data_IF_407510542902
#
_entry.id   IF_407510542902
#
_cell.length_a   1.000
_cell.length_b   1.000
_cell.length_c   1.000
_cell.angle_alpha   90.00
_cell.angle_beta   90.00
_cell.angle_gamma   90.00
#
_symmetry.space_group_name_H-M   'P 1'
#
loop_
_entity.id
_entity.type
_entity.pdbx_description
1 polymer ?
#
# COMPACT_ATOMS: atom_id res chain seq x y z
N UNK A 1 -15.60 -13.51 6.69
CA UNK A 1 -16.08 -12.21 6.36
C UNK A 1 -14.29 -12.34 5.98
N UNK A 2 -14.84 -11.94 4.62
CA UNK A 2 -13.41 -11.82 3.50
C UNK A 2 -13.14 -10.46 4.35
N UNK A 3 -12.09 -9.95 4.50
CA UNK A 3 -11.72 -8.75 4.71
C UNK A 3 -12.22 -7.95 3.34
N UNK A 4 -12.73 -6.95 3.63
CA UNK A 4 -13.09 -6.19 2.30
C UNK A 4 -11.63 -5.42 1.94
N UNK A 5 -10.76 -5.47 0.51
CA UNK A 5 -10.21 -4.90 -0.11
C UNK A 5 -10.34 -2.63 0.63
N UNK A 6 -10.00 -2.83 1.36
CA UNK A 6 -10.02 -1.33 2.17
C UNK A 6 -8.76 -0.49 2.14
N UNK A 7 -8.71 0.54 2.18
CA UNK A 7 -7.75 1.23 3.18
C UNK A 7 -6.97 0.77 4.01
N UNK A 8 -7.59 0.51 4.79
CA UNK A 8 -7.03 -0.67 5.60
C UNK A 8 -5.53 -1.50 5.45
N UNK A 9 -6.11 -1.95 4.25
CA UNK A 9 -5.09 -3.63 3.72
C UNK A 9 -3.53 -2.54 3.61
N UNK A 10 -4.04 -1.67 2.36
CA UNK A 10 -3.14 -0.33 1.59
C UNK A 10 -2.65 0.67 2.86
N UNK A 11 -3.45 0.79 3.94
CA UNK A 11 -2.34 1.33 4.75
C UNK A 11 -1.12 0.15 5.39
N UNK A 12 -1.58 -0.93 5.92
CA UNK A 12 -1.13 -1.94 6.39
C UNK A 12 0.32 -2.71 5.45
N UNK A 13 -0.14 -2.66 4.42
CA UNK A 13 1.02 -2.82 3.51
C UNK A 13 1.82 -1.93 2.65
N UNK A 14 1.76 -0.44 2.78
CA UNK A 14 2.24 0.60 2.63
C UNK A 14 3.33 0.62 3.94
N UNK A 15 2.59 0.61 4.96
CA UNK A 15 3.47 1.02 6.37
C UNK A 15 4.35 -0.69 6.49
N UNK A 16 4.19 -1.85 6.23
CA UNK A 16 5.28 -2.93 6.67
C UNK A 16 6.15 -3.15 5.51
N UNK A 17 5.68 -1.83 4.34
CA UNK A 17 6.91 -1.75 3.08
C UNK A 17 8.02 -1.03 3.50
N UNK A 18 7.24 0.60 3.94
CA UNK A 18 8.09 1.46 4.26
C UNK A 18 9.05 0.87 5.98
N UNK A 19 8.62 0.51 6.27
CA UNK A 19 9.42 0.10 7.64
C UNK A 19 10.45 -0.72 7.72
N UNK A 20 10.00 -1.86 6.53
CA UNK A 20 10.77 -3.22 6.60
C UNK A 20 12.08 -3.26 5.54
N UNK A 21 11.35 -2.50 4.20
CA UNK A 21 12.29 -2.00 3.01
C UNK A 21 12.13 -0.58 2.56
N UNK A 22 11.74 0.28 3.73
CA UNK A 22 12.97 1.47 3.17
C UNK A 22 13.73 1.75 3.14
N UNK A 23 14.71 2.62 2.50
CA UNK A 23 15.83 3.20 2.69
C UNK A 23 16.21 4.17 3.95
N UNK A 24 15.74 4.64 4.50
CA UNK A 24 15.57 5.80 5.50
C UNK A 24 15.12 7.05 4.47
N UNK A 25 14.34 7.21 3.40
CA UNK A 25 14.14 8.47 2.52
C UNK A 25 13.03 9.21 3.40
N UNK A 26 13.49 10.13 3.50
CA UNK A 26 12.68 11.47 4.44
C UNK A 26 11.37 12.11 3.52
N UNK A 27 12.03 12.13 1.98
CA UNK A 27 10.95 12.69 0.90
C UNK A 27 10.42 11.37 0.54
N UNK A 28 9.05 11.51 0.22
CA UNK A 28 8.51 10.28 -0.80
C UNK A 28 7.41 10.66 -1.41
N UNK A 29 7.74 10.40 -2.82
CA UNK A 29 6.49 10.97 -3.69
C UNK A 29 5.60 9.68 -4.11
N UNK A 30 4.21 9.30 -3.48
CA UNK A 30 3.31 7.97 -3.98
C UNK A 30 2.45 8.92 -5.16
N UNK A 31 1.96 7.62 -6.05
CA UNK A 31 1.03 7.62 -7.07
C UNK A 31 0.08 6.68 -6.52
N UNK A 32 -1.13 7.34 -6.65
CA UNK A 32 -2.18 6.50 -6.41
C UNK A 32 -3.22 6.66 -7.44
N UNK A 33 -3.93 5.50 -7.60
CA UNK A 33 -5.29 5.72 -8.24
C UNK A 33 -6.39 6.63 -7.85
N UNK A 34 -7.59 7.03 -8.16
CA UNK A 34 -8.67 7.11 -7.79
C UNK A 34 -9.50 6.87 -7.17
N UNK A 35 -9.20 5.12 -6.21
CA UNK A 35 -10.27 4.72 -5.94
C UNK A 35 -10.38 4.77 -4.57
N UNK A 36 -11.53 5.71 -4.75
CA UNK A 36 -12.22 6.09 -3.27
C UNK A 36 -12.12 4.74 -1.93
N UNK A 37 -12.52 3.63 -2.34
CA UNK A 37 -12.61 2.62 -1.24
C UNK A 37 -11.36 2.45 -0.59
N UNK A 38 -10.01 2.67 -1.05
CA UNK A 38 -8.76 2.15 -1.66
C UNK A 38 -7.66 2.75 -1.11
N UNK A 39 -7.45 3.85 -2.11
CA UNK A 39 -6.54 4.58 -1.74
C UNK A 39 -6.87 6.01 -1.57
N UNK A 40 -8.09 6.96 -2.69
CA UNK A 40 -8.16 8.29 -2.27
C UNK A 40 -9.41 8.44 -1.21
N UNK A 41 -9.30 8.46 -0.04
CA UNK A 41 -9.79 8.60 1.51
C UNK A 41 -9.33 8.83 2.33
N UNK A 42 -9.87 9.63 3.03
CA UNK A 42 -9.58 10.40 4.39
C UNK A 42 -8.41 9.27 5.31
N UNK A 43 -9.09 8.05 5.09
CA UNK A 43 -7.87 7.27 5.91
C UNK A 43 -6.16 6.99 5.61
N UNK A 44 -6.20 7.60 4.24
CA UNK A 44 -4.63 6.92 3.83
C UNK A 44 -3.76 8.54 3.87
N UNK A 45 -4.89 9.50 3.81
CA UNK A 45 -4.27 11.06 3.73
C UNK A 45 -3.74 11.11 5.08
N UNK A 46 -4.74 10.72 6.38
CA UNK A 46 -4.59 10.87 7.68
C UNK A 46 -3.29 10.06 8.12
N UNK A 47 -3.22 8.84 7.26
CA UNK A 47 -1.84 8.02 7.48
C UNK A 47 -0.50 8.54 7.27
N UNK A 48 -0.62 9.26 6.17
CA UNK A 48 0.35 10.39 5.43
C UNK A 48 1.03 11.34 6.60
N UNK A 49 -0.35 12.37 7.01
CA UNK A 49 -0.15 13.01 7.81
C UNK A 49 0.38 12.76 9.08
N UNK A 50 0.21 11.82 9.48
CA UNK A 50 1.05 11.27 11.31
C UNK A 50 2.07 10.75 10.62
N UNK A 51 2.66 10.01 9.54
CA UNK A 51 3.97 10.16 9.13
C UNK A 51 4.64 10.84 9.14
N UNK A 52 4.43 12.25 8.78
CA UNK A 52 5.10 13.60 8.93
C UNK A 52 4.89 13.94 10.62
N UNK A 53 4.10 14.10 11.56
CA UNK A 53 3.69 14.19 12.66
C UNK A 53 4.82 13.50 12.97
N UNK A 54 5.15 12.33 13.21
CA UNK A 54 5.94 11.20 13.89
C UNK A 54 7.71 11.57 13.11
N UNK A 55 7.86 12.54 12.81
CA UNK A 55 8.91 12.78 11.80
C UNK A 55 9.28 11.47 11.11
N UNK A 56 9.02 10.70 10.61
CA UNK A 56 9.13 9.32 9.81
C UNK A 56 9.65 9.45 8.31
N UNK A 57 9.03 10.95 7.92
CA UNK A 57 9.31 11.56 6.81
C UNK A 57 9.23 13.32 7.08
N UNK A 58 9.90 13.83 6.30
CA UNK A 58 9.94 15.38 6.35
C UNK A 58 9.13 15.81 5.40
N UNK A 59 8.78 15.18 4.18
CA UNK A 59 7.67 15.50 3.15
C UNK A 59 7.47 14.77 2.52
N UNK A 60 5.99 14.30 2.49
CA UNK A 60 5.42 13.37 1.78
C UNK A 60 4.33 13.97 0.82
N UNK A 61 4.17 13.85 -0.71
CA UNK A 61 3.41 14.16 -2.21
C UNK A 61 2.73 13.00 -2.21
N UNK A 62 1.51 12.93 -2.35
CA UNK A 62 0.37 11.93 -2.83
C UNK A 62 -0.22 12.77 -4.29
N UNK A 63 0.38 11.76 -4.99
CA UNK A 63 -0.25 11.96 -6.92
C UNK A 63 -1.53 11.26 -6.96
N UNK A 64 -2.42 12.05 -7.44
CA UNK A 64 -3.98 11.67 -7.60
C UNK A 64 -3.88 11.75 -9.48
N UNK A 65 -4.77 10.57 -10.33
CA UNK A 65 -4.45 10.72 -11.91
C UNK A 65 -5.71 11.83 -11.93
N UNK A 66 -5.66 12.68 -12.95
CA UNK A 66 -6.69 12.96 -13.55
C UNK A 66 -8.05 12.63 -13.99
N UNK A 67 -9.23 12.75 -13.31
CA UNK A 67 -10.23 11.38 -14.34
C UNK A 67 -10.74 11.56 -15.96
N UNK A 68 -10.69 10.17 -16.12
CA UNK A 68 -10.39 10.19 -17.56
C UNK A 68 -9.24 9.51 -17.99
N UNK A 69 -7.86 9.79 -17.27
CA UNK A 69 -6.51 8.97 -17.63
C UNK A 69 -6.82 7.90 -16.70
N UNK A 70 -6.97 6.78 -17.19
CA UNK A 70 -6.77 5.17 -16.81
C UNK A 70 -5.54 4.75 -16.69
N UNK A 71 -4.40 5.17 -17.39
CA UNK A 71 -3.05 3.96 -17.80
C UNK A 71 -2.51 5.05 -16.76
N UNK A 72 -1.68 3.37 -15.43
CA UNK A 72 -1.11 3.91 -14.53
C UNK A 72 0.00 2.97 -14.68
N UNK A 73 1.23 3.09 -14.12
CA UNK A 73 2.61 1.98 -14.74
C UNK A 73 2.45 1.29 -13.84
N UNK A 74 1.76 0.86 -12.74
CA UNK A 74 1.69 -0.51 -11.78
C UNK A 74 0.73 -1.37 -12.95
N UNK A 75 -0.38 -0.95 -13.64
CA UNK A 75 -1.20 -1.68 -14.51
C UNK A 75 -0.47 -1.95 -15.36
N UNK A 76 0.45 -2.01 -16.26
CA UNK A 76 1.61 -2.45 -17.03
C UNK A 76 2.30 -3.33 -16.06
N UNK A 77 3.17 -3.24 -14.78
CA UNK A 77 3.74 -4.08 -13.95
C UNK A 77 2.71 -5.05 -14.16
N UNK A 78 1.40 -5.13 -14.04
CA UNK A 78 0.86 -6.34 -13.84
C UNK A 78 0.48 -7.15 -14.57
N UNK A 79 0.62 -6.23 -15.81
CA UNK A 79 0.40 -6.90 -17.48
C UNK A 79 1.94 -8.01 -17.33
N UNK A 80 2.80 -7.59 -17.30
CA UNK A 80 4.03 -8.43 -17.02
C UNK A 80 3.82 -9.67 -16.12
N UNK A 81 3.52 -9.65 -15.05
CA UNK A 81 2.92 -10.10 -14.44
C UNK A 81 2.18 -11.36 -14.64
N UNK A 82 0.94 -10.94 -14.79
CA UNK A 82 0.28 -11.72 -15.73
C UNK A 82 0.40 -12.65 -16.68
N UNK A 83 1.47 -12.27 -17.61
CA UNK A 83 2.07 -12.89 -18.83
C UNK A 83 2.77 -14.09 -18.38
N UNK A 84 3.75 -13.73 -16.84
CA UNK A 84 4.37 -15.03 -16.16
C UNK A 84 3.50 -15.98 -15.70
N UNK A 85 2.67 -15.37 -14.72
CA UNK A 85 1.51 -16.17 -14.36
C UNK A 85 0.65 -17.00 -15.14
N UNK A 86 0.70 -16.71 -16.09
CA UNK A 86 -0.32 -17.80 -17.04
C UNK A 86 0.81 -18.97 -17.71
N UNK A 87 1.84 -18.79 -17.74
CA UNK A 87 3.16 -19.86 -18.05
C UNK A 87 3.67 -20.32 -17.14
N UNK A 88 3.09 -20.44 -16.06
CA UNK A 88 3.99 -20.94 -14.64
C UNK A 88 2.79 -21.77 -13.74
N UNK A 89 3.46 -22.57 -12.72
CA UNK A 89 2.45 -23.46 -12.23
C UNK A 89 2.53 -22.42 -11.05
N UNK A 90 1.57 -22.28 -10.23
CA UNK A 90 2.11 -21.61 -8.58
C UNK A 90 0.65 -22.61 -7.72
N UNK A 91 1.43 -23.54 -6.50
CA UNK A 91 0.41 -24.10 -5.73
C UNK A 91 1.12 -23.50 -4.45
N UNK A 92 2.03 -22.51 -4.09
CA UNK A 92 2.56 -21.81 -2.92
C UNK A 92 2.35 -20.49 -3.51
N UNK A 93 2.99 -19.85 -2.02
CA UNK A 93 3.35 -18.58 -1.96
C UNK A 93 4.87 -18.07 -2.30
N UNK A 94 5.33 -19.33 -2.03
CA UNK A 94 7.14 -18.98 -2.55
C UNK A 94 6.77 -19.07 -4.50
N UNK A 95 5.99 -20.25 -4.38
CA UNK A 95 5.70 -20.15 -6.31
C UNK A 95 5.17 -19.24 -6.99
N UNK A 96 4.52 -18.25 -5.96
CA UNK A 96 3.91 -17.11 -6.82
C UNK A 96 5.10 -15.61 -6.41
N UNK A 97 5.76 -16.03 -5.21
CA UNK A 97 7.17 -14.77 -5.29
C UNK A 97 8.60 -15.11 -6.66
N UNK A 98 8.15 -16.51 -6.68
CA UNK A 98 9.12 -16.72 -8.07
C UNK A 98 8.77 -15.92 -9.33
N UNK A 99 7.46 -16.07 -9.51
CA UNK A 99 6.64 -15.30 -10.63
C UNK A 99 6.85 -14.28 -10.28
N UNK A 100 6.74 -13.38 -9.39
CA UNK A 100 6.66 -11.81 -9.58
C UNK A 100 8.40 -11.79 -9.66
N UNK A 101 9.33 -12.97 -9.35
CA UNK A 101 10.72 -11.91 -9.19
C UNK A 101 11.04 -12.37 -10.98
N UNK A 102 10.80 -13.35 -11.57
CA UNK A 102 10.86 -13.75 -13.02
C UNK A 102 9.84 -13.35 -13.97
N UNK A 103 8.75 -12.13 -13.17
CA UNK A 103 7.93 -11.59 -14.39
C UNK A 103 9.00 -10.65 -14.90
N UNK A 104 10.01 -10.04 -14.93
CA UNK A 104 10.52 -8.99 -15.28
C UNK A 104 12.11 -8.82 -15.35
N UNK A 105 12.83 -9.41 -16.29
CA UNK A 105 13.96 -9.24 -16.17
C UNK A 105 14.78 -8.54 -16.32
N UNK A 106 14.65 -7.06 -16.61
CA UNK A 106 14.96 -5.68 -16.10
C UNK A 106 15.10 -5.41 -14.52
N UNK A 107 14.35 -5.66 -13.52
CA UNK A 107 13.49 -5.72 -12.29
C UNK A 107 13.50 -4.11 -12.53
N UNK A 108 12.09 -3.77 -13.73
CA UNK A 108 12.09 -2.38 -14.19
C UNK A 108 10.77 -2.17 -13.01
N UNK A 109 11.37 -1.20 -11.56
CA UNK A 109 10.70 -0.40 -10.91
C UNK A 109 11.21 1.17 -11.01
N UNK A 110 11.19 1.36 -12.13
CA UNK A 110 11.42 2.86 -12.36
C UNK A 110 10.20 3.29 -13.08
N UNK A 111 10.29 4.31 -12.14
CA UNK A 111 8.85 5.63 -12.11
C UNK A 111 8.83 5.75 -13.11
N UNK A 112 8.09 5.84 -14.18
CA UNK A 112 7.74 6.86 -15.42
C UNK A 112 6.50 8.01 -14.60
N UNK A 113 7.12 9.09 -14.94
CA UNK A 113 6.25 10.17 -15.25
C UNK A 113 5.09 10.42 -15.33
N UNK A 114 4.13 10.68 -14.93
CA UNK A 114 2.42 10.70 -15.11
C UNK A 114 2.17 12.34 -15.62
N UNK A 115 2.13 12.60 -16.23
CA UNK A 115 2.05 13.97 -16.84
C UNK A 115 1.02 15.00 -16.44
N UNK A 116 0.32 14.84 -15.62
CA UNK A 116 -0.39 15.70 -14.79
C UNK A 116 -1.35 15.05 -14.15
N UNK A 117 -1.05 15.73 -12.31
CA UNK A 117 -1.13 15.03 -11.14
C UNK A 117 -2.09 15.84 -10.19
N UNK A 118 -3.11 15.79 -9.63
CA UNK A 118 -3.66 16.26 -8.42
C UNK A 118 -2.60 15.90 -7.06
N UNK A 119 -1.99 16.83 -6.45
CA UNK A 119 -0.69 16.59 -5.72
C UNK A 119 -1.59 16.81 -4.18
N UNK A 120 -1.04 16.28 -3.54
CA UNK A 120 -1.69 16.55 -2.08
C UNK A 120 -0.64 16.11 -1.28
N UNK A 121 -0.07 17.55 -0.52
CA UNK A 121 1.72 17.94 0.16
C UNK A 121 1.62 17.84 1.46
N UNK A 122 2.32 17.04 2.38
CA UNK A 122 2.40 17.02 3.92
C UNK A 122 3.96 17.23 4.10
N UNK A 123 3.39 18.32 4.95
CA UNK A 123 5.21 18.56 5.43
C UNK A 123 5.74 18.46 7.11
N UNK A 124 6.37 17.85 7.30
CA UNK A 124 6.79 17.65 8.84
C UNK A 124 6.97 19.68 9.48
N UNK A 125 7.31 20.54 8.54
CA UNK A 125 7.71 22.21 8.68
C UNK A 125 6.18 22.63 9.07
N UNK A 126 5.43 22.32 8.39
CA UNK A 126 3.58 22.64 8.64
C UNK A 126 2.53 22.05 8.72
N UNK A 127 2.79 21.43 10.10
CA UNK A 127 1.92 20.13 10.71
C UNK A 127 0.90 20.38 10.97
N UNK A 128 -0.03 19.74 10.74
CA UNK A 128 -1.32 20.06 10.97
C UNK A 128 -2.58 20.63 10.02
N UNK A 129 -1.03 20.85 8.65
CA UNK A 129 -1.81 21.41 7.17
C UNK A 129 -1.19 20.78 5.67
N UNK A 130 -2.60 20.45 5.45
CA UNK A 130 -2.31 19.57 3.98
C UNK A 130 -2.32 20.91 2.84
N UNK A 131 -1.44 20.73 1.70
CA UNK A 131 -1.60 21.77 0.66
C UNK A 131 -1.83 21.18 -0.78
N UNK A 132 -2.74 21.73 -1.17
CA UNK A 132 -3.50 21.21 -2.58
C UNK A 132 -3.26 21.57 -3.86
N UNK A 133 -2.53 20.98 -4.26
CA UNK A 133 -2.56 21.66 -5.96
C UNK A 133 -3.86 20.60 -7.01
N UNK A 134 -4.42 21.30 -7.82
CA UNK A 134 -5.44 20.84 -8.49
C UNK A 134 -4.75 20.38 -9.91
N UNK A 135 -3.66 21.63 -10.16
CA UNK A 135 -2.88 21.49 -11.21
C UNK A 135 -1.53 21.57 -11.40
N UNK A 136 -0.64 20.97 -12.47
CA UNK A 136 1.06 20.94 -12.04
C UNK A 136 1.28 22.36 -11.97
N UNK A 137 0.64 23.90 -12.84
CA UNK A 137 0.97 24.43 -12.53
C UNK A 137 0.07 25.60 -11.79
N UNK A 138 -0.69 25.11 -11.52
CA UNK A 138 -1.95 25.96 -10.47
C UNK A 138 -1.52 26.38 -9.03
N UNK A 139 -2.18 27.01 -8.31
CA UNK A 139 -2.11 27.63 -7.30
C UNK A 139 -2.32 26.26 -6.07
N UNK A 140 -1.19 26.69 -5.21
CA UNK A 140 -1.35 25.88 -4.44
C UNK A 140 -2.16 26.08 -3.20
N UNK A 141 -3.44 25.50 -2.53
CA UNK A 141 -4.37 26.06 -1.59
C UNK A 141 -3.69 25.45 -0.39
N UNK A 142 -3.35 25.98 1.12
CA UNK A 142 -3.53 25.30 1.84
C UNK A 142 -5.09 24.85 2.65
N UNK A 143 -5.28 23.89 3.60
CA UNK A 143 -6.09 23.25 4.37
C UNK A 143 -6.17 22.87 5.52
N UNK A 144 -6.27 23.07 6.96
CA UNK A 144 -6.18 22.92 8.35
C UNK A 144 -6.73 21.76 8.09
N UNK A 145 -6.08 20.56 8.58
CA UNK A 145 -6.17 18.88 9.08
C UNK A 145 -6.54 18.71 10.04
N UNK A 146 -5.93 19.20 11.24
CA UNK A 146 -5.79 18.94 12.46
C UNK A 146 -5.77 20.42 13.50
N UNK A 147 -6.82 20.94 13.76
CA UNK A 147 -7.66 21.50 14.38
C UNK A 147 -6.60 22.14 15.43
N UNK A 148 -6.02 21.19 16.34
CA UNK A 148 -5.50 21.38 17.52
C UNK A 148 -4.38 20.74 17.68
N UNK A 149 -3.30 20.98 17.00
CA UNK A 149 -1.67 20.30 16.82
C UNK A 149 -1.31 20.73 18.26
N UNK A 150 -1.74 20.43 19.51
CA UNK A 150 -1.28 20.61 20.84
C UNK A 150 -0.63 19.37 20.91
N UNK A 151 0.46 19.70 21.39
CA UNK A 151 0.98 18.27 22.29
C UNK A 151 0.50 17.35 23.02
N UNK A 152 -0.75 17.39 22.67
CA UNK A 152 -1.55 16.19 23.49
C UNK A 152 -1.95 15.10 22.33
N UNK A 153 -2.48 15.99 21.14
CA UNK A 153 -2.36 15.06 20.21
C UNK A 153 -1.27 14.45 19.35
N UNK A 154 0.00 15.26 19.65
CA UNK A 154 0.81 14.38 19.30
C UNK A 154 1.39 13.56 20.48
N UNK A 155 1.51 12.62 21.61
CA UNK A 155 1.29 11.88 22.66
C UNK A 155 0.57 10.96 22.61
N UNK A 156 -1.14 11.25 21.76
CA UNK A 156 -1.92 10.16 21.09
C UNK A 156 -1.42 9.44 20.10
N UNK A 157 -0.52 9.93 19.31
CA UNK A 157 -0.12 9.93 18.01
C UNK A 157 1.01 8.77 17.94
N UNK A 158 1.41 8.91 19.29
CA UNK A 158 3.28 8.61 19.92
C UNK A 158 3.06 7.05 20.01
N UNK A 159 2.11 6.11 20.35
CA UNK A 159 2.25 4.47 20.37
C UNK A 159 1.68 4.32 18.98
N UNK A 160 1.92 3.14 18.61
CA UNK A 160 1.30 2.15 17.92
C UNK A 160 0.08 1.38 18.62
N UNK A 161 -1.10 1.15 17.98
CA UNK A 161 -2.09 0.23 19.04
C UNK A 161 -1.40 -1.64 18.71
N UNK A 162 -1.67 -2.21 20.16
CA UNK A 162 -1.19 -3.22 20.12
C UNK A 162 -1.20 -4.21 19.24
N UNK A 163 -0.16 -5.12 18.72
CA UNK A 163 -0.11 -6.05 17.32
C UNK A 163 -1.33 -7.18 18.17
N UNK A 164 -2.10 -7.42 17.13
CA UNK A 164 -3.20 -8.46 16.92
C UNK A 164 -2.51 -9.37 16.84
N UNK A 165 -2.60 -10.48 17.50
CA UNK A 165 -2.18 -12.18 16.97
C UNK A 165 -3.14 -12.46 16.14
N UNK A 166 -2.72 -12.89 15.48
CA UNK A 166 -3.84 -13.61 13.77
C UNK A 166 -4.33 -14.23 14.73
N UNK A 167 -5.50 -14.99 14.88
CA UNK A 167 -6.49 -16.00 15.66
C UNK A 167 -6.14 -18.04 14.94
N UNK A 168 -5.31 -17.66 14.18
CA UNK A 168 -4.88 -19.32 13.58
C UNK A 168 -5.74 -19.20 12.54
N UNK A 169 -5.74 -20.69 12.34
CA UNK A 169 -6.82 -21.43 10.91
C UNK A 169 -7.52 -21.93 12.02
N UNK A 170 -9.51 -21.42 11.82
CA UNK A 170 -9.93 -22.47 12.39
C UNK A 170 -9.99 -24.13 12.28
N UNK A 171 -10.65 -24.64 12.97
CA UNK A 171 -10.58 -26.22 12.21
C UNK A 171 -11.56 -26.46 12.06
N UNK A 172 -12.73 -26.08 11.20
CA UNK A 172 -12.95 -26.28 10.04
C UNK A 172 -12.24 -26.09 8.75
N UNK A 173 -11.93 -24.91 8.77
CA UNK A 173 -11.00 -24.32 7.90
C UNK A 173 -9.82 -25.63 7.42
N UNK A 174 -8.97 -25.93 8.49
CA UNK A 174 -8.08 -26.91 8.22
C UNK A 174 -8.83 -28.09 7.91
N UNK A 175 -9.69 -28.84 8.20
CA UNK A 175 -10.40 -30.00 7.37
C UNK A 175 -11.00 -29.41 6.42
N UNK A 176 -10.95 -28.61 5.90
CA UNK A 176 -11.77 -28.18 4.79
C UNK A 176 -10.15 -27.97 3.53
N UNK A 177 -9.16 -27.57 3.75
CA UNK A 177 -8.33 -27.25 3.14
C UNK A 177 -7.30 -29.23 2.96
N UNK A 178 -7.29 -29.99 4.29
CA UNK A 178 -6.85 -30.88 4.41
C UNK A 178 -7.95 -32.31 3.39
N UNK A 179 -9.28 -31.95 3.18
CA UNK A 179 -10.14 -32.89 2.44
C UNK A 179 -10.15 -32.27 0.88
N UNK A 180 -10.25 -31.14 0.86
CA UNK A 180 -10.37 -30.12 -0.74
C UNK A 180 -9.64 -29.80 -1.39
N UNK A 181 -8.33 -29.90 -0.82
CA UNK A 181 -7.43 -28.96 -1.39
C UNK A 181 -5.74 -29.98 -1.38
N UNK A 182 -5.74 -30.68 -0.52
CA UNK A 182 -4.60 -31.34 -0.61
C UNK A 182 -4.36 -32.21 -1.60
N UNK A 183 -5.13 -32.45 -2.03
CA UNK A 183 -5.23 -33.60 -3.00
C UNK A 183 -4.14 -33.03 -4.62
N UNK A 184 -5.07 -31.43 -4.64
CA UNK A 184 -5.03 -31.04 -5.38
C UNK A 184 -3.22 -30.33 -5.35
N UNK A 185 -2.50 -30.26 -4.10
CA UNK A 185 -1.25 -29.56 -3.29
C UNK A 185 -0.42 -30.70 -3.97
N UNK A 186 0.88 -30.10 -4.94
CA UNK A 186 2.37 -30.87 -4.83
C UNK A 186 2.46 -32.19 -3.74
N UNK A 187 3.24 -32.87 -3.33
CA UNK A 187 4.07 -33.63 -2.63
C UNK A 187 5.04 -32.81 -1.93
N UNK A 188 5.17 -33.02 -1.06
CA UNK A 188 6.59 -32.15 0.09
C UNK A 188 5.62 -30.74 0.82
N UNK A 189 4.83 -30.24 -0.26
CA UNK A 189 4.35 -28.83 0.67
C UNK A 189 3.03 -29.09 1.16
N UNK A 190 2.53 -29.60 1.16
CA UNK A 190 1.19 -30.56 1.69
C UNK A 190 1.06 -30.17 3.34
N UNK A 191 1.75 -30.26 4.15
CA UNK A 191 1.55 -29.95 5.53
C UNK A 191 1.52 -28.33 5.69
N UNK A 192 2.39 -27.99 4.83
CA UNK A 192 2.42 -26.11 4.76
C UNK A 192 1.54 -25.74 4.57
N UNK A 193 0.14 -25.90 3.63
CA UNK A 193 -0.44 -25.14 2.83
C UNK A 193 -1.41 -25.90 2.91
N UNK A 194 -2.03 -27.08 3.89
CA UNK A 194 -3.28 -27.54 3.98
C UNK A 194 -2.58 -28.32 5.33
N UNK A 195 -2.31 -27.82 6.53
CA UNK A 195 -2.06 -27.96 7.99
C UNK A 195 -3.26 -28.76 9.11
#
# INVERSE_FOLDING_TARGET
>A
MCSSKGSNMVISLLHHFLENYGLGEMSMDVHCDNCSGQNKNKYVLWYMAWRTLRALHSEITVNFMPAGHTKFAPDWCFGLLKRRFRLSEVHCLQDLCNVVETSTKRRINRSAACWEQKLVRFSQNAQGVVFLKKDLNGPEEEFLMVTDATTTAQQRLAHMPAEIPPPGLPEARRQYLRQHIRPFVRPGVQDRLCP
#
